data_IF_734593407823
#
_entry.id   IF_734593407823
#
_cell.length_a   1.000
_cell.length_b   1.000
_cell.length_c   1.000
_cell.angle_alpha   90.00
_cell.angle_beta   90.00
_cell.angle_gamma   90.00
#
_symmetry.space_group_name_H-M   'P 1'
#
loop_
_entity.id
_entity.type
_entity.pdbx_description
1 polymer ?
#
# COMPACT_ATOMS: atom_id res chain seq x y z
N UNK A 1 8.40 15.36 6.58
CA UNK A 1 8.26 15.13 5.26
C UNK A 1 8.39 13.40 4.93
N UNK A 2 7.94 12.83 4.65
CA UNK A 2 8.18 11.05 4.68
C UNK A 2 9.30 11.06 4.20
N UNK A 3 9.71 10.08 5.12
CA UNK A 3 11.10 9.68 4.93
C UNK A 3 11.68 8.53 4.29
N UNK A 4 12.79 8.28 4.14
CA UNK A 4 13.29 6.87 3.21
C UNK A 4 12.54 5.87 3.76
N UNK A 5 12.02 5.06 3.04
CA UNK A 5 10.93 3.55 3.16
C UNK A 5 12.21 2.31 2.95
N UNK A 6 12.84 2.50 2.53
CA UNK A 6 14.13 1.10 1.83
C UNK A 6 14.26 0.20 3.16
N UNK A 7 14.55 1.39 4.42
CA UNK A 7 14.97 0.30 5.88
C UNK A 7 13.55 -0.22 6.20
N UNK A 8 12.75 0.07 6.24
CA UNK A 8 11.10 -0.48 6.30
C UNK A 8 10.79 -1.53 5.75
N UNK A 9 10.61 -1.30 3.75
CA UNK A 9 10.36 -2.47 3.34
C UNK A 9 11.47 -3.30 3.94
N UNK A 10 12.58 -3.22 4.13
CA UNK A 10 14.29 -4.42 4.62
C UNK A 10 13.55 -4.80 6.10
N UNK A 11 12.79 -3.96 6.68
CA UNK A 11 12.51 -4.60 8.23
C UNK A 11 11.44 -5.40 7.70
N UNK A 12 10.37 -5.04 6.75
CA UNK A 12 9.48 -6.13 6.60
C UNK A 12 9.95 -7.83 5.88
N UNK A 13 10.46 -7.54 4.62
CA UNK A 13 10.99 -9.07 4.55
C UNK A 13 12.08 -9.49 4.97
N UNK A 14 11.82 -8.77 6.19
CA UNK A 14 13.14 -9.46 7.50
C UNK A 14 12.38 -10.07 8.47
N UNK A 15 10.97 -9.71 8.63
CA UNK A 15 10.26 -10.24 9.71
C UNK A 15 10.01 -12.10 9.93
N UNK A 16 10.55 -12.50 10.99
CA UNK A 16 10.30 -13.46 11.33
C UNK A 16 9.50 -13.46 11.99
N UNK A 17 7.66 -14.68 11.81
CA UNK A 17 7.15 -14.75 12.61
C UNK A 17 7.45 -15.59 14.07
N UNK A 18 6.44 -15.37 15.25
CA UNK A 18 6.81 -15.95 16.65
C UNK A 18 6.40 -17.16 16.72
N UNK A 19 5.45 -18.12 15.84
CA UNK A 19 5.23 -19.31 15.66
C UNK A 19 5.32 -20.46 16.40
N UNK A 20 6.68 -20.49 16.52
CA UNK A 20 7.21 -21.75 17.32
C UNK A 20 7.03 -21.53 18.39
N UNK A 21 7.23 -20.13 19.41
CA UNK A 21 7.16 -19.79 20.70
C UNK A 21 5.79 -19.67 20.94
N UNK A 22 4.67 -19.35 20.08
CA UNK A 22 3.24 -18.88 20.42
C UNK A 22 2.86 -20.33 20.73
N UNK A 23 3.08 -21.21 19.92
CA UNK A 23 2.85 -22.79 19.71
C UNK A 23 2.97 -23.36 20.75
N UNK A 24 4.26 -22.78 21.28
CA UNK A 24 4.78 -23.70 22.92
C UNK A 24 4.12 -23.20 23.95
N UNK A 25 3.76 -22.10 24.10
CA UNK A 25 3.72 -21.20 24.99
C UNK A 25 1.70 -21.50 25.34
N UNK A 26 1.25 -21.79 23.98
CA UNK A 26 -0.36 -22.46 23.86
C UNK A 26 -0.73 -23.10 24.41
N UNK A 27 0.20 -24.53 23.58
CA UNK A 27 0.35 -26.00 23.72
C UNK A 27 0.60 -26.92 25.06
N UNK A 28 1.59 -25.90 25.51
CA UNK A 28 2.01 -26.27 26.97
C UNK A 28 2.03 -25.03 27.73
N UNK A 29 1.14 -24.48 28.62
CA UNK A 29 1.41 -22.79 29.16
C UNK A 29 1.87 -23.67 30.51
N UNK A 30 3.48 -22.62 30.94
CA UNK A 30 4.05 -22.93 31.92
C UNK A 30 4.52 -21.44 31.83
N UNK A 31 5.13 -20.58 33.56
CA UNK A 31 5.69 -19.67 33.31
C UNK A 31 6.84 -19.44 32.49
N UNK A 32 7.76 -20.46 32.04
CA UNK A 32 9.10 -20.49 31.32
C UNK A 32 8.49 -20.32 29.73
N UNK A 33 7.59 -21.09 29.51
CA UNK A 33 6.79 -20.89 27.92
C UNK A 33 6.56 -19.86 27.27
N UNK A 34 5.49 -19.34 28.91
CA UNK A 34 5.12 -18.05 28.21
C UNK A 34 6.42 -16.45 28.48
N UNK A 35 6.95 -16.98 29.06
CA UNK A 35 8.07 -15.95 29.55
C UNK A 35 8.53 -15.61 28.08
N UNK A 36 9.10 -17.09 27.60
CA UNK A 36 9.59 -16.92 26.29
C UNK A 36 9.20 -16.43 25.18
N UNK A 37 7.95 -16.95 25.23
CA UNK A 37 7.01 -16.28 23.91
C UNK A 37 6.92 -14.73 24.06
N UNK A 38 7.14 -14.38 25.14
CA UNK A 38 6.80 -12.43 25.50
C UNK A 38 7.86 -12.54 25.07
N UNK A 39 8.78 -12.89 25.27
CA UNK A 39 10.63 -11.96 25.06
C UNK A 39 10.47 -12.25 23.46
N UNK A 40 10.17 -13.10 22.65
CA UNK A 40 10.88 -13.40 21.35
C UNK A 40 9.59 -12.35 20.63
N UNK A 41 8.30 -12.03 21.17
CA UNK A 41 6.85 -11.70 20.10
C UNK A 41 7.20 -9.79 20.88
N UNK A 42 7.67 -9.28 21.83
CA UNK A 42 7.83 -7.64 22.05
C UNK A 42 9.21 -7.39 20.94
N UNK A 43 9.99 -7.31 20.51
CA UNK A 43 10.42 -6.77 19.16
C UNK A 43 10.36 -6.73 17.92
N UNK A 44 9.75 -8.22 17.63
CA UNK A 44 8.10 -8.34 16.53
C UNK A 44 7.42 -7.44 16.91
N UNK A 45 6.20 -7.44 17.54
CA UNK A 45 5.48 -5.62 17.69
C UNK A 45 6.07 -4.95 17.89
N UNK A 46 7.24 -4.27 18.21
CA UNK A 46 7.94 -2.72 17.94
C UNK A 46 8.19 -2.92 16.66
N UNK A 47 8.25 -3.94 15.64
CA UNK A 47 8.37 -3.58 13.84
C UNK A 47 7.10 -3.50 13.44
N UNK A 48 5.81 -3.73 14.09
CA UNK A 48 5.07 -3.79 13.58
C UNK A 48 4.14 -1.92 13.96
N UNK A 49 4.86 -2.27 15.48
CA UNK A 49 3.97 -0.81 15.55
C UNK A 49 4.63 0.42 14.93
N UNK A 50 6.26 0.26 14.63
CA UNK A 50 6.63 0.90 13.63
C UNK A 50 5.83 1.22 12.20
N UNK A 51 5.82 0.63 11.00
CA UNK A 51 4.86 0.36 9.95
C UNK A 51 3.73 1.20 10.27
N UNK A 52 3.04 0.79 11.53
CA UNK A 52 1.31 1.40 12.01
C UNK A 52 2.39 3.07 12.15
N UNK A 53 3.16 3.31 12.45
CA UNK A 53 3.43 4.59 12.77
C UNK A 53 3.60 5.30 11.31
N UNK A 54 4.39 4.53 10.76
CA UNK A 54 4.47 5.21 9.57
C UNK A 54 3.09 5.53 8.37
N UNK A 55 2.70 4.34 8.91
CA UNK A 55 0.58 4.71 8.02
C UNK A 55 0.44 6.09 8.51
N UNK A 56 0.84 6.35 9.99
CA UNK A 56 -0.12 7.64 10.55
C UNK A 56 0.56 8.99 10.12
N UNK A 57 2.15 8.68 9.92
CA UNK A 57 2.83 9.97 9.46
C UNK A 57 2.50 10.02 7.61
N UNK A 58 1.63 9.13 6.80
CA UNK A 58 1.56 9.11 5.67
C UNK A 58 0.17 9.91 5.80
N UNK A 59 -1.25 9.39 6.66
CA UNK A 59 -1.83 10.01 6.67
C UNK A 59 -2.11 11.14 7.35
N UNK A 60 -0.86 12.54 7.73
CA UNK A 60 -0.39 13.08 8.34
C UNK A 60 0.14 14.41 6.80
N UNK A 61 0.91 13.77 6.08
CA UNK A 61 1.76 14.47 5.14
C UNK A 61 1.33 14.41 3.80
N UNK A 62 0.09 12.96 3.36
CA UNK A 62 -0.14 13.39 2.33
C UNK A 62 -1.47 14.10 1.62
N UNK A 63 -1.95 14.55 2.89
CA UNK A 63 -3.14 15.63 1.98
C UNK A 63 -1.97 17.08 1.94
N UNK A 64 -0.89 17.18 2.54
CA UNK A 64 -0.15 18.48 2.52
C UNK A 64 0.54 18.59 0.36
N UNK A 65 1.00 16.96 0.37
CA UNK A 65 1.31 16.27 -0.93
C UNK A 65 0.49 17.17 -2.13
N UNK A 66 -1.13 16.09 -1.52
CA UNK A 66 -2.33 16.79 -2.65
C UNK A 66 -2.56 18.47 -2.14
N UNK A 67 -2.81 19.10 -1.45
CA UNK A 67 -2.58 20.44 -1.63
C UNK A 67 -1.79 21.36 -2.35
N UNK A 68 -0.74 20.99 -2.60
CA UNK A 68 0.35 21.73 -3.77
C UNK A 68 0.32 20.91 -5.18
N UNK A 69 -0.08 19.59 -4.84
CA UNK A 69 -0.38 19.28 -6.65
C UNK A 69 -0.81 19.33 -7.16
N UNK A 70 -2.35 19.45 -6.79
CA UNK A 70 -3.95 18.85 -6.87
C UNK A 70 -4.68 20.65 -7.02
N UNK A 71 -4.40 21.27 -6.11
CA UNK A 71 -5.43 22.44 -6.25
C UNK A 71 -4.90 23.55 -6.87
N UNK A 72 -5.72 23.81 -7.90
CA UNK A 72 -5.37 25.00 -8.88
C UNK A 72 -4.97 24.52 -10.59
N UNK A 73 -4.24 24.93 -11.04
CA UNK A 73 -3.63 23.60 -12.23
C UNK A 73 -2.95 23.02 -11.79
N UNK A 74 -3.64 21.31 -11.65
CA UNK A 74 -2.88 20.20 -11.91
C UNK A 74 -1.59 19.93 -12.60
N UNK A 75 -1.46 20.50 -13.97
CA UNK A 75 -0.27 20.26 -15.13
C UNK A 75 0.46 21.04 -15.24
N UNK A 76 0.29 22.65 -14.35
CA UNK A 76 1.00 24.00 -14.29
C UNK A 76 1.96 23.25 -12.58
N UNK A 77 1.29 22.76 -11.68
CA UNK A 77 1.76 22.41 -10.63
C UNK A 77 2.80 20.89 -10.43
N UNK A 78 2.55 19.90 -11.51
CA UNK A 78 3.27 18.86 -11.68
C UNK A 78 4.90 19.42 -12.37
N UNK A 79 4.76 20.04 -13.50
CA UNK A 79 5.78 20.95 -13.56
C UNK A 79 6.93 21.82 -13.00
N UNK A 80 6.14 22.27 -12.02
CA UNK A 80 6.69 22.76 -11.06
C UNK A 80 7.74 22.77 -9.97
N UNK A 81 6.61 21.87 -9.28
CA UNK A 81 7.22 20.59 -8.25
C UNK A 81 7.57 19.39 -8.48
N UNK A 82 8.33 18.87 -9.71
CA UNK A 82 8.61 17.41 -9.88
C UNK A 82 9.35 17.06 -8.68
N UNK A 83 9.74 17.31 -7.65
CA UNK A 83 10.35 16.84 -6.41
C UNK A 83 9.17 16.44 -5.87
N UNK A 84 7.93 17.45 -5.60
CA UNK A 84 6.96 16.53 -4.74
C UNK A 84 6.45 15.76 -5.67
N UNK A 85 5.87 16.03 -6.75
CA UNK A 85 5.37 14.69 -7.62
C UNK A 85 6.17 13.13 -7.44
N UNK A 86 7.90 13.21 -7.24
CA UNK A 86 8.55 12.02 -7.47
C UNK A 86 8.36 11.71 -6.23
N UNK A 87 8.15 12.14 -5.52
CA UNK A 87 7.88 11.57 -3.65
C UNK A 87 6.61 11.22 -3.69
N UNK A 88 5.21 11.97 -4.27
CA UNK A 88 4.49 11.22 -4.43
C UNK A 88 3.73 9.88 -4.82
N UNK A 89 4.99 9.51 -5.80
CA UNK A 89 5.19 8.39 -6.67
C UNK A 89 6.04 7.41 -6.03
N UNK A 90 6.94 7.65 -5.15
CA UNK A 90 7.81 6.54 -4.35
C UNK A 90 6.88 6.83 -3.23
N UNK A 91 5.90 7.19 -2.72
CA UNK A 91 5.27 6.68 -1.75
C UNK A 91 3.94 5.41 -2.39
N UNK A 92 3.30 5.59 -3.49
CA UNK A 92 2.48 4.90 -4.51
C UNK A 92 3.46 3.58 -4.47
N UNK A 93 4.85 3.44 -5.08
CA UNK A 93 5.91 2.33 -5.12
C UNK A 93 5.44 1.78 -3.93
N UNK A 94 6.32 2.54 -2.07
CA UNK A 94 6.03 2.06 -1.32
C UNK A 94 5.22 1.28 -0.54
N UNK A 95 3.54 1.88 -1.04
CA UNK A 95 2.58 0.97 -0.87
C UNK A 95 2.41 -0.33 -1.52
N UNK A 96 2.37 -0.13 -2.73
CA UNK A 96 2.74 -1.53 -3.11
C UNK A 96 3.76 -2.44 -2.49
N UNK A 97 4.44 -2.18 -2.38
CA UNK A 97 6.19 -3.31 -2.31
C UNK A 97 5.53 -3.69 -0.53
N UNK A 98 5.06 -2.74 0.05
CA UNK A 98 4.74 -3.09 1.78
C UNK A 98 3.53 -4.05 1.60
N UNK A 99 2.46 -3.92 1.03
CA UNK A 99 0.84 -4.91 1.03
C UNK A 99 1.63 -5.74 0.38
N UNK A 100 2.21 -5.85 -0.87
CA UNK A 100 2.59 -6.95 -1.38
C UNK A 100 3.84 -8.34 -0.65
N UNK A 101 4.78 -7.32 0.37
CA UNK A 101 5.20 -8.58 1.12
C UNK A 101 4.21 -8.88 2.31
N UNK A 102 3.44 -7.61 3.07
CA UNK A 102 2.79 -8.37 4.32
C UNK A 102 1.57 -9.16 3.65
N UNK A 103 1.35 -9.26 2.30
CA UNK A 103 -0.12 -10.24 2.13
C UNK A 103 0.74 -11.55 2.08
N UNK A 104 2.35 -12.06 1.69
CA UNK A 104 3.05 -13.15 2.38
C UNK A 104 3.61 -13.59 3.32
N UNK A 105 3.20 -12.57 4.31
CA UNK A 105 3.46 -12.82 6.03
C UNK A 105 2.22 -13.33 7.07
N UNK A 106 1.49 -14.15 6.45
CA UNK A 106 0.32 -14.18 7.70
C UNK A 106 0.66 -14.49 9.29
N UNK A 107 1.57 -14.73 9.20
CA UNK A 107 2.20 -14.69 10.85
C UNK A 107 1.91 -13.44 11.57
N UNK A 108 2.27 -12.15 10.88
CA UNK A 108 1.87 -11.13 11.35
C UNK A 108 0.71 -10.62 12.31
N UNK A 109 -0.56 -10.97 11.23
CA UNK A 109 -1.86 -11.06 12.17
C UNK A 109 -2.15 -12.00 13.34
N UNK A 110 -1.06 -13.22 13.49
CA UNK A 110 -1.11 -14.46 14.64
C UNK A 110 -0.37 -13.88 15.78
N UNK A 111 1.17 -13.00 15.69
CA UNK A 111 1.64 -12.91 16.75
C UNK A 111 1.14 -11.25 17.32
N UNK A 112 0.17 -10.42 16.50
CA UNK A 112 0.29 -9.05 17.09
C UNK A 112 -1.41 -9.80 17.91
N UNK A 113 -2.07 -10.65 17.31
CA UNK A 113 -3.32 -11.15 18.22
C UNK A 113 -2.94 -11.92 19.33
N UNK A 114 -2.06 -13.01 19.37
CA UNK A 114 -1.09 -13.18 20.52
C UNK A 114 -0.52 -12.24 21.77
N UNK A 115 0.11 -11.01 21.26
CA UNK A 115 0.65 -10.38 21.60
C UNK A 115 -0.77 -9.46 22.76
N UNK A 116 -1.90 -8.89 21.76
CA UNK A 116 -3.38 -8.68 22.34
C UNK A 116 -3.45 -9.13 23.62
N UNK A 117 -3.32 -10.50 23.08
CA UNK A 117 -4.28 -11.49 24.81
C UNK A 117 -3.29 -11.70 25.65
N UNK A 118 -2.25 -10.93 25.22
CA UNK A 118 -0.86 -11.21 26.85
C UNK A 118 -1.10 -9.61 27.22
N UNK A 119 -1.43 -8.74 26.62
CA UNK A 119 -1.72 -7.26 27.25
C UNK A 119 -3.13 -7.53 28.05
N UNK A 120 -4.20 -8.33 27.32
CA UNK A 120 -5.45 -7.93 27.76
C UNK A 120 -5.32 -9.02 29.50
N UNK A 121 -4.42 -10.01 29.74
CA UNK A 121 -4.34 -11.04 30.97
C UNK A 121 -3.52 -10.21 31.91
N UNK A 122 -2.80 -8.64 31.45
CA UNK A 122 -2.14 -7.97 32.75
C UNK A 122 -0.73 -8.28 32.31
N UNK A 123 -0.03 -8.73 31.66
CA UNK A 123 1.25 -8.86 31.37
C UNK A 123 2.17 -7.69 31.24
N UNK A 124 1.43 -6.80 31.40
CA UNK A 124 1.91 -5.69 31.23
C UNK A 124 2.09 -4.38 32.93
N UNK A 125 0.93 -5.27 33.27
CA UNK A 125 0.16 -4.31 34.79
C UNK A 125 0.90 -4.53 35.97
N UNK A 126 2.19 -4.92 35.84
CA UNK A 126 3.34 -4.81 36.90
C UNK A 126 3.59 -3.72 37.47
N UNK A 127 3.90 -3.01 36.03
CA UNK A 127 4.73 -1.54 36.64
C UNK A 127 3.96 -0.02 35.72
N UNK A 128 2.93 -0.56 35.20
CA UNK A 128 2.61 0.78 34.08
C UNK A 128 1.27 1.48 34.82
N UNK A 129 0.95 3.03 35.10
CA UNK A 129 -0.09 3.54 35.39
C UNK A 129 -1.26 3.29 34.58
N UNK A 130 -2.18 3.29 34.79
CA UNK A 130 -3.65 2.80 34.61
C UNK A 130 -4.00 3.70 33.07
N UNK A 131 -3.48 4.63 33.09
CA UNK A 131 -3.94 5.65 32.12
C UNK A 131 -2.57 5.15 30.85
N UNK A 132 -1.54 4.35 31.43
CA UNK A 132 -0.67 3.62 30.07
C UNK A 132 -1.23 3.02 29.54
N UNK A 133 -1.59 1.61 30.63
CA UNK A 133 -2.44 0.43 29.93
C UNK A 133 -3.61 0.49 29.11
N UNK A 134 -4.09 1.78 29.55
CA UNK A 134 -5.62 2.02 28.48
C UNK A 134 -4.98 2.67 27.09
N UNK A 135 -4.65 3.20 26.99
CA UNK A 135 -3.44 4.43 25.75
C UNK A 135 -2.69 2.45 25.22
N UNK A 136 -2.29 2.13 25.35
CA UNK A 136 -1.62 0.87 24.59
C UNK A 136 -2.42 -0.16 24.50
N UNK A 137 -3.46 -0.54 25.32
CA UNK A 137 -4.96 -1.31 24.59
C UNK A 137 -5.49 -0.24 23.21
N UNK A 138 -6.16 0.14 23.53
CA UNK A 138 -6.54 1.99 22.59
C UNK A 138 -5.71 1.21 21.17
N UNK A 139 -4.36 1.66 21.45
CA UNK A 139 -2.92 1.80 20.50
C UNK A 139 -3.11 0.27 19.72
N UNK A 140 -3.45 -0.61 20.43
CA UNK A 140 -3.35 -2.28 20.19
C UNK A 140 -4.30 -2.55 18.64
N UNK A 141 -5.68 -2.02 19.08
CA UNK A 141 -7.00 -2.37 18.74
C UNK A 141 -6.51 -1.19 17.53
N UNK A 142 -5.99 -0.29 17.40
CA UNK A 142 -5.89 0.41 16.06
C UNK A 142 -4.80 -0.41 15.18
N UNK A 143 -3.89 -0.63 15.49
CA UNK A 143 -2.73 -1.43 14.86
C UNK A 143 -3.69 -2.49 14.39
N UNK A 144 -4.21 -3.45 15.24
CA UNK A 144 -5.26 -4.75 14.82
C UNK A 144 -5.75 -4.70 13.54
N UNK A 145 -6.58 -3.45 13.82
CA UNK A 145 -7.78 -3.46 12.52
C UNK A 145 -6.65 -2.75 11.14
N UNK A 146 -5.95 -2.50 11.04
CA UNK A 146 -4.74 -1.76 10.00
C UNK A 146 -4.48 -3.39 9.83
N UNK A 147 -4.32 -4.17 10.32
CA UNK A 147 -2.76 -5.21 9.86
C UNK A 147 -4.60 -6.28 9.16
N UNK A 148 -5.71 -6.33 9.75
CA UNK A 148 -6.69 -7.21 9.34
C UNK A 148 -7.30 -6.77 7.94
N UNK A 149 -6.59 -5.98 7.15
CA UNK A 149 -7.11 -5.56 5.86
C UNK A 149 -5.83 -6.37 5.08
N UNK A 150 -6.08 -7.03 3.90
CA UNK A 150 -4.95 -7.93 2.74
C UNK A 150 -4.00 -6.44 2.64
N UNK A 151 -4.40 -5.44 2.64
CA UNK A 151 -3.91 -3.80 1.84
C UNK A 151 -3.72 -2.86 2.23
N UNK A 152 -3.22 -2.82 3.92
CA UNK A 152 -3.62 -1.69 4.78
C UNK A 152 -2.41 -0.60 4.64
N UNK A 153 -1.47 -0.69 3.76
CA UNK A 153 -1.14 0.95 3.10
C UNK A 153 -1.81 1.19 1.93
N UNK A 154 -2.10 0.87 1.21
CA UNK A 154 -3.43 0.80 -0.05
C UNK A 154 -4.97 1.91 0.36
N UNK A 155 -5.10 0.92 1.59
CA UNK A 155 -6.46 1.62 2.28
C UNK A 155 -6.26 2.82 2.87
N UNK A 156 -5.03 2.73 3.58
CA UNK A 156 -4.86 4.47 4.16
C UNK A 156 -4.41 5.45 3.32
N UNK A 157 -3.94 4.98 2.11
CA UNK A 157 -3.83 5.98 1.15
C UNK A 157 -5.23 6.34 0.72
N UNK A 158 -6.06 5.83 0.87
CA UNK A 158 -6.93 5.76 -0.28
C UNK A 158 -7.95 6.11 0.43
N UNK A 159 -8.24 6.48 1.62
CA UNK A 159 -8.75 6.86 2.64
C UNK A 159 -8.52 8.15 2.59
N UNK A 160 -7.51 8.65 2.78
CA UNK A 160 -6.61 9.56 3.31
C UNK A 160 -6.94 10.73 1.63
N UNK A 161 -6.99 10.23 0.49
CA UNK A 161 -6.96 11.00 -0.50
C UNK A 161 -8.97 11.09 -0.68
N UNK A 162 -9.51 10.54 -0.31
CA UNK A 162 -10.70 10.23 -0.68
C UNK A 162 -11.26 11.66 0.41
N UNK A 163 -10.94 11.95 1.51
CA UNK A 163 -11.06 12.83 2.31
C UNK A 163 -10.79 14.36 2.14
N UNK A 164 -9.29 13.76 1.91
CA UNK A 164 -8.76 15.48 1.53
C UNK A 164 -9.90 15.96 0.12
N UNK A 165 -9.96 14.71 -0.89
CA UNK A 165 -10.48 15.28 -2.28
C UNK A 165 -12.09 16.03 -2.36
N UNK A 166 -12.70 15.43 -1.05
CA UNK A 166 -14.29 15.94 -0.57
C UNK A 166 -14.15 17.23 0.38
N UNK A 167 -12.71 17.01 1.30
CA UNK A 167 -12.92 18.58 1.78
C UNK A 167 -12.22 19.28 1.49
N UNK A 168 -11.39 19.27 0.63
CA UNK A 168 -11.04 20.79 -0.63
C UNK A 168 -11.98 20.63 -1.49
N UNK A 169 -12.83 19.77 -2.00
CA UNK A 169 -13.85 20.15 -2.96
C UNK A 169 -12.86 20.07 -4.43
N UNK A 170 -12.29 19.04 -4.70
CA UNK A 170 -11.15 19.09 -5.26
C UNK A 170 -10.95 17.61 -6.42
N UNK A 171 -12.07 16.55 -6.03
CA UNK A 171 -11.80 15.32 -6.46
C UNK A 171 -11.72 15.13 -7.86
N UNK A 172 -12.48 16.37 -8.77
CA UNK A 172 -11.63 16.32 -9.93
C UNK A 172 -9.78 16.78 -10.40
N UNK A 173 -9.33 17.20 -9.37
CA UNK A 173 -8.74 17.74 -9.48
C UNK A 173 -7.23 16.76 -9.22
N UNK A 174 -7.65 16.06 -8.47
CA UNK A 174 -7.00 14.71 -7.34
C UNK A 174 -7.20 13.82 -8.76
N UNK A 175 -8.52 13.34 -9.26
CA UNK A 175 -8.60 12.36 -10.57
C UNK A 175 -7.22 12.62 -11.84
N UNK A 176 -7.54 13.92 -11.97
CA UNK A 176 -6.46 14.16 -13.10
C UNK A 176 -5.06 13.88 -12.63
N UNK A 177 -4.63 14.58 -11.81
CA UNK A 177 -2.99 14.14 -10.85
C UNK A 177 -3.26 12.72 -11.02
N UNK A 178 -3.70 11.82 -10.53
CA UNK A 178 -3.79 10.56 -10.77
C UNK A 178 -3.69 10.16 -12.04
N UNK A 179 -4.42 10.15 -12.85
CA UNK A 179 -4.05 9.94 -14.35
C UNK A 179 -3.09 10.17 -15.09
N UNK A 180 -2.91 11.49 -14.45
CA UNK A 180 -1.55 12.09 -15.42
C UNK A 180 -0.19 10.96 -15.19
N UNK A 181 -0.63 10.54 -14.06
CA UNK A 181 0.72 10.12 -13.44
C UNK A 181 0.84 8.50 -13.78
N UNK A 182 -0.25 7.73 -13.63
CA UNK A 182 -0.63 6.38 -14.63
C UNK A 182 -0.84 6.59 -16.00
N UNK A 183 -0.13 7.78 -16.81
CA UNK A 183 -0.74 8.00 -18.27
C UNK A 183 1.18 8.21 -18.35
N UNK A 184 2.18 9.15 -17.52
CA UNK A 184 3.32 8.77 -17.65
C UNK A 184 3.87 7.75 -17.00
N UNK A 185 3.28 7.08 -16.30
CA UNK A 185 4.41 5.63 -15.80
C UNK A 185 4.05 4.26 -17.01
N UNK A 186 2.77 5.00 -17.39
CA UNK A 186 2.55 4.06 -18.69
C UNK A 186 3.55 4.00 -20.14
N UNK A 187 3.46 5.78 -20.19
CA UNK A 187 4.68 5.88 -21.08
C UNK A 187 5.64 5.69 -21.34
N UNK A 188 6.12 5.69 -20.18
CA UNK A 188 7.61 5.54 -19.81
C UNK A 188 8.02 4.01 -20.05
N UNK A 189 6.92 3.22 -19.30
CA UNK A 189 7.41 1.73 -19.79
C UNK A 189 6.99 1.51 -21.40
N UNK A 190 6.12 1.53 -21.46
CA UNK A 190 5.43 1.44 -23.46
C UNK A 190 6.71 2.18 -24.02
N UNK A 191 7.72 3.25 -24.02
CA UNK A 191 8.41 3.87 -24.78
C UNK A 191 9.94 2.99 -24.75
N UNK A 192 9.92 2.96 -23.88
CA UNK A 192 11.13 2.57 -23.23
C UNK A 192 12.13 1.45 -23.81
N UNK A 193 10.88 0.59 -24.51
CA UNK A 193 11.75 -0.41 -25.57
C UNK A 193 11.45 -0.22 -27.08
N UNK A 194 10.77 1.31 -26.90
CA UNK A 194 10.59 2.06 -28.51
C UNK A 194 12.06 2.57 -29.03
N UNK A 195 12.85 3.40 -28.07
CA UNK A 195 14.18 4.06 -28.19
C UNK A 195 15.05 3.65 -29.09
N UNK A 196 15.12 4.01 -29.89
CA UNK A 196 16.34 4.15 -31.20
C UNK A 196 17.33 3.20 -31.02
N UNK A 197 17.68 2.41 -32.13
CA UNK A 197 18.67 1.45 -32.21
C UNK A 197 19.97 2.77 -31.67
N UNK A 198 20.24 2.26 -30.83
CA UNK A 198 21.84 3.19 -29.87
C UNK A 198 21.22 3.26 -28.77
N UNK A 199 19.92 3.25 -27.81
CA UNK A 199 19.69 3.70 -26.71
C UNK A 199 19.67 2.90 -25.54
N UNK A 200 20.50 3.07 -24.72
CA UNK A 200 20.66 1.80 -23.56
C UNK A 200 19.20 1.46 -23.41
N UNK A 201 19.26 -0.14 -23.05
CA UNK A 201 17.52 -0.63 -22.73
C UNK A 201 17.42 0.24 -21.19
N UNK A 202 16.30 0.18 -21.37
CA UNK A 202 15.28 0.57 -19.79
C UNK A 202 15.83 -0.22 -18.83
N UNK A 203 16.24 0.68 -17.48
CA UNK A 203 16.54 -0.18 -16.22
C UNK A 203 15.48 -0.90 -15.68
N UNK A 204 15.43 -2.16 -15.56
CA UNK A 204 14.43 -3.04 -14.92
C UNK A 204 13.39 -2.47 -13.77
N UNK A 205 14.82 -2.49 -12.81
CA UNK A 205 13.91 -1.00 -11.73
C UNK A 205 12.98 0.07 -11.68
N UNK A 206 13.42 0.75 -13.00
CA UNK A 206 12.53 2.01 -13.53
C UNK A 206 11.24 1.51 -14.33
N UNK A 207 11.16 0.11 -14.63
CA UNK A 207 10.07 -0.57 -15.07
C UNK A 207 9.27 -0.80 -14.07
N UNK A 208 9.65 -1.46 -13.22
CA UNK A 208 9.13 -2.12 -11.82
C UNK A 208 8.35 -0.98 -11.20
N UNK A 209 8.94 0.27 -10.65
CA UNK A 209 8.70 0.97 -10.37
C UNK A 209 7.23 1.94 -10.55
N UNK A 210 7.85 2.14 -12.43
CA UNK A 210 6.16 2.83 -13.24
C UNK A 210 5.34 1.84 -12.66
N UNK A 211 5.35 0.32 -13.07
CA UNK A 211 4.52 -0.64 -13.28
C UNK A 211 3.55 -0.09 -11.85
N UNK A 212 4.20 -0.67 -10.86
CA UNK A 212 3.68 -0.16 -9.85
C UNK A 212 2.94 0.66 -9.07
N UNK A 213 3.84 2.02 -9.28
CA UNK A 213 3.12 3.39 -9.46
C UNK A 213 1.86 3.65 -10.26
N UNK A 214 1.90 2.95 -11.76
CA UNK A 214 0.84 3.33 -12.31
C UNK A 214 -0.73 2.45 -11.59
N UNK A 215 -0.40 1.08 -11.53
CA UNK A 215 -1.43 0.24 -10.70
C UNK A 215 -1.97 0.98 -9.52
N UNK A 216 -1.22 1.22 -8.73
CA UNK A 216 -1.50 2.10 -7.51
C UNK A 216 -2.64 3.60 -7.70
N UNK A 217 -1.98 4.44 -8.47
CA UNK A 217 -2.74 5.71 -8.88
C UNK A 217 -3.66 5.55 -9.60
N UNK A 218 -3.75 4.07 -10.65
CA UNK A 218 -5.19 3.43 -11.24
C UNK A 218 -6.38 3.18 -10.12
N UNK A 219 -5.76 2.48 -9.08
CA UNK A 219 -6.51 2.05 -8.01
C UNK A 219 -7.55 3.18 -7.29
N UNK A 220 -6.58 4.27 -6.57
CA UNK A 220 -7.03 5.21 -6.05
C UNK A 220 -7.92 5.97 -7.02
N UNK A 221 -7.29 6.27 -8.18
CA UNK A 221 -8.43 6.80 -9.49
C UNK A 221 -9.72 6.41 -9.20
N UNK A 222 -9.87 4.74 -9.30
CA UNK A 222 -11.28 4.11 -9.71
C UNK A 222 -11.99 4.59 -7.93
N UNK A 223 -11.44 4.70 -6.96
CA UNK A 223 -12.03 4.86 -5.90
C UNK A 223 -12.34 6.45 -5.95
N UNK A 224 -11.73 8.12 -6.23
CA UNK A 224 -11.85 8.97 -6.11
C UNK A 224 -13.24 9.39 -7.65
N UNK A 225 -12.86 8.96 -8.63
CA UNK A 225 -13.98 9.47 -9.55
C UNK A 225 -14.82 8.81 -9.77
N UNK A 226 -16.38 9.47 -9.48
CA UNK A 226 -17.82 8.90 -9.24
C UNK A 226 -17.84 8.11 -10.79
N UNK A 227 -17.46 7.68 -11.76
CA UNK A 227 -17.67 7.05 -12.89
C UNK A 227 -16.51 5.82 -12.73
N UNK A 228 -15.33 5.88 -12.43
CA UNK A 228 -14.33 5.35 -12.28
C UNK A 228 -13.38 4.88 -13.42
N UNK A 229 -12.50 4.06 -12.80
CA UNK A 229 -11.29 4.23 -14.35
C UNK A 229 -11.97 3.08 -15.52
N UNK A 230 -12.87 2.29 -14.92
CA UNK A 230 -13.02 1.25 -15.98
C UNK A 230 -14.13 1.15 -17.36
N UNK A 231 -14.68 2.67 -17.29
CA UNK A 231 -15.43 3.34 -18.39
C UNK A 231 -15.02 3.76 -19.83
N UNK A 232 -15.46 3.87 -20.93
CA UNK A 232 -14.89 4.20 -22.15
C UNK A 232 -13.99 5.51 -21.93
N UNK A 233 -15.00 6.12 -21.50
CA UNK A 233 -14.33 7.69 -21.31
C UNK A 233 -13.47 7.62 -20.15
N UNK A 234 -12.96 7.00 -19.30
CA UNK A 234 -11.68 6.92 -18.76
C UNK A 234 -10.70 8.00 -19.42
N UNK A 235 -9.82 8.75 -18.91
CA UNK A 235 -8.44 9.41 -19.50
C UNK A 235 -7.38 8.00 -19.32
N UNK A 236 -7.79 6.98 -18.14
CA UNK A 236 -6.76 5.80 -18.32
C UNK A 236 -7.10 4.31 -18.99
N UNK A 237 -6.32 4.27 -19.59
CA UNK A 237 -6.85 2.86 -21.28
C UNK A 237 -5.95 2.11 -20.15
N UNK A 238 -6.84 1.22 -19.33
CA UNK A 238 -7.32 0.04 -18.04
C UNK A 238 -6.10 -1.32 -19.27
N UNK A 239 -7.06 -1.17 -20.62
CA UNK A 239 -6.54 -2.18 -21.71
C UNK A 239 -5.38 -2.27 -21.42
N UNK A 240 -4.95 -0.78 -22.52
CA UNK A 240 -3.17 -0.93 -22.23
C UNK A 240 -2.34 -1.23 -20.95
N UNK A 241 -2.86 -0.59 -20.20
CA UNK A 241 -2.05 -0.84 -19.04
C UNK A 241 -1.76 -2.19 -18.43
N UNK A 242 -3.14 -2.98 -18.73
CA UNK A 242 -3.08 -4.19 -18.37
C UNK A 242 -2.30 -5.03 -19.63
N UNK A 243 -2.33 -4.98 -20.26
CA UNK A 243 -0.98 -5.27 -21.52
C UNK A 243 -0.16 -4.93 -21.23
N UNK A 244 0.78 -4.06 -20.91
CA UNK A 244 1.97 -3.83 -20.34
C UNK A 244 2.66 -3.97 -18.99
N UNK A 245 1.77 -4.70 -18.17
CA UNK A 245 1.79 -5.53 -16.97
C UNK A 245 2.18 -6.68 -17.53
N UNK A 246 1.30 -7.34 -18.26
CA UNK A 246 2.21 -8.53 -18.57
C UNK A 246 3.06 -8.65 -19.94
N UNK A 247 3.42 -7.60 -20.71
CA UNK A 247 3.92 -7.46 -21.57
C UNK A 247 5.91 -7.04 -20.89
N UNK A 248 5.93 -6.03 -19.65
CA UNK A 248 7.17 -5.38 -19.43
C UNK A 248 7.23 -6.13 -17.97
N UNK A 249 6.19 -6.23 -17.33
CA UNK A 249 6.51 -6.43 -15.79
C UNK A 249 6.97 -7.88 -15.95
N UNK A 250 7.75 -8.22 -14.50
CA UNK A 250 8.69 -9.04 -13.86
C UNK A 250 8.20 -10.17 -13.34
N UNK A 251 8.56 -11.64 -13.72
CA UNK A 251 7.13 -12.84 -13.02
C UNK A 251 7.09 -12.89 -11.72
N UNK A 252 7.95 -12.30 -10.91
CA UNK A 252 7.54 -12.02 -9.20
C UNK A 252 6.19 -10.79 -9.02
N UNK A 253 6.02 -9.95 -9.61
CA UNK A 253 5.68 -8.79 -9.30
C UNK A 253 4.05 -8.76 -10.19
N UNK A 254 4.54 -9.20 -11.63
CA UNK A 254 2.90 -9.32 -12.28
C UNK A 254 1.85 -9.99 -11.62
N UNK A 255 2.14 -11.38 -10.87
CA UNK A 255 0.93 -11.77 -10.53
C UNK A 255 0.50 -10.62 -9.28
N UNK A 256 1.31 -10.06 -8.42
CA UNK A 256 0.90 -9.15 -7.29
C UNK A 256 0.08 -7.86 -7.90
N UNK A 257 0.49 -7.30 -9.11
CA UNK A 257 0.11 -6.20 -9.63
C UNK A 257 -1.06 -6.36 -10.52
N UNK A 258 -1.94 -7.29 -11.01
CA UNK A 258 -2.75 -7.89 -11.29
C UNK A 258 -3.91 -8.13 -10.47
N UNK A 259 -3.17 -8.71 -8.83
CA UNK A 259 -4.14 -9.18 -7.67
C UNK A 259 -4.38 -7.61 -7.19
N UNK A 260 -3.97 -7.20 -7.23
CA UNK A 260 -3.57 -5.47 -6.81
C UNK A 260 -5.05 -4.86 -7.48
N UNK A 261 -5.32 -4.95 -8.49
CA UNK A 261 -6.11 -4.25 -9.54
C UNK A 261 -7.26 -5.05 -9.10
N UNK A 262 -7.44 -6.44 -9.00
CA UNK A 262 -8.88 -7.62 -9.11
C UNK A 262 -9.65 -6.98 -7.92
N UNK A 263 -8.46 -7.06 -6.69
CA UNK A 263 -9.36 -6.95 -5.27
C UNK A 263 -9.03 -5.73 -4.35
N UNK A 264 -8.49 -4.61 -5.18
CA UNK A 264 -8.84 -3.84 -4.19
C UNK A 264 -9.54 -2.29 -5.25
N UNK A 265 -10.53 -2.25 -6.46
CA UNK A 265 -10.82 -1.66 -7.39
C UNK A 265 -12.15 -1.54 -6.88
N UNK A 266 -12.96 -0.41 -7.00
CA UNK A 266 -14.32 -0.48 -6.63
C UNK A 266 -15.05 -0.90 -8.09
N UNK A 267 -14.59 -0.45 -8.84
CA UNK A 267 -16.03 -0.76 -10.23
C UNK A 267 -15.46 -1.80 -10.99
N UNK A 268 -14.74 -2.55 -10.76
CA UNK A 268 -13.76 -3.85 -11.87
C UNK A 268 -15.13 -4.30 -11.81
N UNK A 269 -16.08 -4.63 -10.76
CA UNK A 269 -17.21 -5.96 -10.88
C UNK A 269 -18.53 -5.07 -11.32
N UNK A 270 -18.55 -3.67 -11.93
CA UNK A 270 -20.17 -3.56 -12.42
C UNK A 270 -20.34 -3.84 -13.21
N UNK A 271 -21.69 -3.73 -13.99
CA UNK A 271 -22.44 -4.33 -15.03
C UNK A 271 -21.52 -3.22 -15.93
N UNK A 272 -21.18 -1.90 -15.84
CA UNK A 272 -21.08 -0.98 -16.89
C UNK A 272 -19.27 -1.21 -17.32
N UNK A 273 -18.79 -2.01 -16.46
CA UNK A 273 -17.56 -1.99 -17.37
C UNK A 273 -17.21 -3.30 -18.40
N UNK A 274 -16.37 -3.23 -19.30
CA UNK A 274 -16.24 -3.87 -20.64
C UNK A 274 -16.07 -5.32 -20.21
N UNK A 275 -17.12 -6.22 -20.90
CA UNK A 275 -16.72 -7.81 -20.46
C UNK A 275 -15.25 -7.89 -21.32
N UNK A 276 -14.59 -7.65 -21.63
CA UNK A 276 -13.17 -8.03 -22.34
C UNK A 276 -11.91 -7.58 -21.31
N UNK A 277 -12.48 -6.41 -20.26
CA UNK A 277 -11.57 -6.11 -19.29
C UNK A 277 -11.59 -7.64 -18.04
N UNK A 278 -12.86 -7.46 -18.12
CA UNK A 278 -12.98 -8.37 -16.96
C UNK A 278 -12.53 -9.42 -17.27
N UNK A 279 -12.46 -9.83 -18.21
CA UNK A 279 -11.88 -11.55 -19.10
C UNK A 279 -10.19 -11.45 -18.79
N UNK A 280 -10.08 -10.30 -19.54
CA UNK A 280 -8.13 -10.11 -19.52
C UNK A 280 -7.91 -9.62 -17.93
N UNK A 281 -8.50 -9.43 -16.80
CA UNK A 281 -7.78 -9.59 -15.41
C UNK A 281 -8.34 -11.34 -14.78
N UNK A 282 -9.53 -11.93 -15.11
CA UNK A 282 -9.67 -13.47 -15.18
C UNK A 282 -8.49 -14.19 -15.58
N UNK A 283 -7.98 -13.70 -17.19
CA UNK A 283 -7.07 -15.11 -17.68
C UNK A 283 -5.98 -15.32 -16.46
N UNK A 284 -5.74 -15.05 -15.35
CA UNK A 284 -4.28 -15.53 -14.76
C UNK A 284 -4.32 -15.45 -13.12
N UNK A 285 -5.18 -16.69 -12.95
CA UNK A 285 -5.10 -17.38 -11.74
C UNK A 285 -4.27 -18.81 -12.04
#
# INVERSE_FOLDING_TARGET
MLEPTVDLLELLRSYQGCETFIRQAIGHPSPETEAEAWDQIRPAVAKLKMFYRYAITIQSCLPQILGTLCIGDVNRNLERHQTLAQILCQLLDFVFEFDSIKMKIPQIQNDFSYYRRCLSRGKLSNETDLKSAMNEDELANQISMFYAYPTPMLKTVTDVTIEFAARENVGRSVSECLATLATVCYNTVSNGNKKSKGAAPQRPETTAFCLRVMVIAIIIYDHIDPQGAFIKSSPINIKSSVKAIHSHGNSSDTPNLISALRFNTKHLNDASTPKTIKTLMATCA
#
